data_IF_021915190350
#
_entry.id   IF_021915190350
#
_cell.length_a   1.000
_cell.length_b   1.000
_cell.length_c   1.000
_cell.angle_alpha   90.00
_cell.angle_beta   90.00
_cell.angle_gamma   90.00
#
_symmetry.space_group_name_H-M   'P 1'
#
loop_
_entity.id
_entity.type
_entity.pdbx_description
1 polymer ?
#
# COMPACT_ATOMS: atom_id res chain seq x y z
N UNK A 1 -30.61 -5.10 -3.76
CA UNK A 1 -30.33 -4.62 -2.00
C UNK A 1 -29.10 -4.66 -1.78
N UNK A 2 -28.24 -3.54 -1.74
CA UNK A 2 -27.10 -3.29 -0.89
C UNK A 2 -27.44 -3.43 0.57
N UNK A 3 -26.07 -4.08 1.23
CA UNK A 3 -26.30 -4.60 2.30
C UNK A 3 -24.36 -4.00 3.07
N UNK A 4 -24.11 -3.08 3.87
CA UNK A 4 -22.97 -2.89 3.91
C UNK A 4 -22.40 -3.90 4.97
N UNK A 5 -21.06 -4.10 4.84
CA UNK A 5 -20.18 -5.26 5.35
C UNK A 5 -20.52 -4.47 7.00
N UNK A 6 -20.59 -6.08 7.82
CA UNK A 6 -20.94 -6.12 9.71
C UNK A 6 -20.05 -4.84 9.97
N UNK A 7 -20.65 -4.51 10.93
CA UNK A 7 -19.33 -3.60 12.15
C UNK A 7 -19.66 -4.39 13.05
N UNK A 8 -18.94 -4.26 14.17
CA UNK A 8 -19.14 -4.54 15.42
C UNK A 8 -19.74 -3.22 16.14
N UNK A 9 -20.68 -3.25 17.01
CA UNK A 9 -21.06 -2.06 17.44
C UNK A 9 -20.21 -1.91 18.72
N UNK A 10 -19.99 -0.63 18.66
CA UNK A 10 -18.87 0.29 19.15
C UNK A 10 -18.84 0.33 20.84
N UNK A 11 -20.48 0.48 21.58
CA UNK A 11 -21.02 0.01 22.58
C UNK A 11 -21.36 -1.17 22.98
N UNK A 12 -21.38 -2.00 22.09
CA UNK A 12 -21.32 -3.40 22.84
C UNK A 12 -20.48 -4.76 22.13
N UNK A 13 -19.24 -4.34 21.98
CA UNK A 13 -18.62 -5.02 20.97
C UNK A 13 -18.41 -6.58 21.16
N UNK A 14 -18.39 -6.97 20.14
CA UNK A 14 -18.44 -8.88 20.36
C UNK A 14 -17.78 -9.75 20.23
N UNK A 15 -16.46 -8.70 19.86
CA UNK A 15 -15.02 -8.96 19.75
C UNK A 15 -14.07 -7.83 20.69
N UNK A 16 -13.08 -7.90 20.63
CA UNK A 16 -11.84 -6.45 21.07
C UNK A 16 -11.65 -6.05 19.94
N UNK A 17 -12.08 -4.44 20.01
CA UNK A 17 -11.88 -3.46 19.46
C UNK A 17 -10.90 -2.18 19.69
N UNK A 18 -10.79 -2.47 21.17
CA UNK A 18 -9.77 -1.11 21.56
C UNK A 18 -8.95 -2.06 22.66
N UNK A 19 -7.72 -1.25 22.98
CA UNK A 19 -7.09 -1.17 24.41
C UNK A 19 -7.00 -0.01 25.14
N UNK A 20 -7.53 0.06 26.08
CA UNK A 20 -8.83 -0.75 27.09
C UNK A 20 -9.71 -1.22 26.72
N UNK A 21 -10.63 -2.38 26.93
CA UNK A 21 -11.72 -2.24 26.06
C UNK A 21 -12.83 -2.01 25.92
N UNK A 22 -12.75 -1.04 27.60
CA UNK A 22 -13.57 0.07 27.67
C UNK A 22 -13.73 1.37 26.60
N UNK A 23 -12.67 1.42 25.91
CA UNK A 23 -12.55 2.35 25.37
C UNK A 23 -12.97 2.83 23.87
N UNK A 24 -13.47 1.86 23.38
CA UNK A 24 -14.42 2.18 21.81
C UNK A 24 -15.73 2.71 22.07
N UNK A 25 -16.64 1.96 23.55
CA UNK A 25 -17.70 2.58 23.74
C UNK A 25 -17.79 3.89 24.69
N UNK A 26 -16.47 4.13 25.18
CA UNK A 26 -16.27 5.94 25.63
C UNK A 26 -15.76 6.80 24.96
N UNK A 27 -15.15 6.04 23.69
CA UNK A 27 -15.50 6.89 22.65
C UNK A 27 -16.80 7.20 21.59
N UNK A 28 -17.34 5.90 21.64
CA UNK A 28 -18.62 6.05 21.00
C UNK A 28 -19.97 6.87 21.38
N UNK A 29 -19.99 6.98 22.75
CA UNK A 29 -20.73 7.63 23.84
C UNK A 29 -20.43 9.17 23.97
N UNK A 30 -19.12 9.57 23.53
CA UNK A 30 -18.56 10.61 23.64
C UNK A 30 -19.22 11.62 21.63
N UNK A 31 -18.88 10.77 20.70
CA UNK A 31 -18.92 11.03 19.64
C UNK A 31 -19.61 10.51 18.54
N UNK A 32 -20.61 9.51 18.84
CA UNK A 32 -21.41 8.63 18.38
C UNK A 32 -20.66 7.23 18.08
N UNK A 33 -21.37 6.49 17.24
CA UNK A 33 -21.08 5.27 16.63
C UNK A 33 -20.28 5.49 15.40
N UNK A 34 -19.36 4.81 14.76
CA UNK A 34 -18.29 4.58 13.92
C UNK A 34 -18.24 3.37 13.56
N UNK A 35 -18.00 3.23 12.44
CA UNK A 35 -17.27 1.95 11.53
C UNK A 35 -15.93 1.34 12.37
N UNK A 36 -16.28 0.08 12.45
CA UNK A 36 -14.79 -0.48 12.77
C UNK A 36 -14.30 -1.59 12.04
N UNK A 37 -14.42 -1.09 11.04
CA UNK A 37 -13.86 -1.76 10.01
C UNK A 37 -12.23 -0.93 9.14
N UNK A 38 -11.33 -1.57 9.45
CA UNK A 38 -10.22 -0.92 8.75
C UNK A 38 -9.87 -0.49 7.97
N UNK A 39 -10.81 -0.15 6.78
CA UNK A 39 -11.43 0.28 5.49
C UNK A 39 -12.67 0.81 5.38
N UNK A 40 -13.23 1.36 6.02
CA UNK A 40 -14.80 1.43 6.11
C UNK A 40 -15.64 2.01 4.84
N UNK A 41 -14.45 2.91 3.64
CA UNK A 41 -15.10 3.34 2.19
C UNK A 41 -15.40 2.04 1.76
N UNK A 42 -16.32 1.71 1.06
CA UNK A 42 -16.60 0.38 0.07
C UNK A 42 -16.47 0.98 -1.51
N UNK A 43 -15.29 0.48 -1.40
CA UNK A 43 -13.98 0.46 -2.57
C UNK A 43 -14.59 -0.28 -3.43
N UNK A 44 -15.47 -1.65 -2.96
CA UNK A 44 -15.40 -2.96 -3.76
C UNK A 44 -17.42 -2.68 -4.29
N UNK A 45 -18.02 -1.58 -3.99
CA UNK A 45 -19.56 -1.71 -3.85
C UNK A 45 -19.18 -0.36 -5.32
N UNK A 46 -18.05 0.37 -5.27
CA UNK A 46 -18.13 1.65 -6.21
C UNK A 46 -17.26 0.42 -7.76
N UNK A 47 -16.16 -0.40 -7.30
CA UNK A 47 -15.95 -1.50 -8.56
C UNK A 47 -17.20 -2.47 -8.99
N UNK A 48 -18.12 -2.53 -8.24
CA UNK A 48 -18.71 -3.69 -9.01
C UNK A 48 -19.97 -2.75 -9.36
N UNK A 49 -20.20 -1.66 -9.39
CA UNK A 49 -21.30 -0.60 -10.16
C UNK A 49 -22.08 -0.34 -9.06
N UNK A 50 -22.70 -0.71 -7.56
CA UNK A 50 -23.52 -1.06 -6.72
C UNK A 50 -23.95 0.37 -6.36
N UNK A 51 -22.38 1.61 -6.17
CA UNK A 51 -22.66 2.37 -5.84
C UNK A 51 -22.11 3.35 -7.23
N UNK A 52 -22.48 4.19 -7.07
CA UNK A 52 -22.06 5.97 -7.75
C UNK A 52 -21.19 6.55 -7.52
N UNK A 53 -20.00 7.15 -8.13
CA UNK A 53 -19.11 8.18 -7.44
C UNK A 53 -19.64 9.42 -6.44
N UNK A 54 -20.88 9.35 -6.82
CA UNK A 54 -21.53 10.47 -5.28
C UNK A 54 -21.75 9.79 -4.60
N UNK A 55 -22.57 8.37 -4.54
CA UNK A 55 -22.51 7.36 -3.24
C UNK A 55 -21.81 7.06 -2.29
N UNK A 56 -20.23 6.70 -3.18
CA UNK A 56 -19.58 6.32 -2.39
C UNK A 56 -18.59 7.65 -1.93
N UNK A 57 -18.60 8.94 -2.76
CA UNK A 57 -18.39 9.94 -1.99
C UNK A 57 -18.87 10.39 -0.44
N UNK A 58 -19.88 9.99 -0.69
CA UNK A 58 -21.20 10.20 0.64
C UNK A 58 -21.04 9.50 1.69
N UNK A 59 -20.78 8.50 1.33
CA UNK A 59 -20.33 7.42 2.67
C UNK A 59 -18.88 7.29 2.84
N UNK A 60 -17.91 7.77 1.83
CA UNK A 60 -16.55 7.97 2.64
C UNK A 60 -16.19 9.17 3.27
N UNK A 61 -17.44 10.17 3.25
CA UNK A 61 -17.55 11.89 3.94
C UNK A 61 -17.90 11.33 5.46
N UNK A 62 -18.86 10.08 5.45
CA UNK A 62 -19.17 9.45 6.62
C UNK A 62 -18.07 9.11 7.50
N UNK A 63 -17.16 8.45 7.20
CA UNK A 63 -16.26 7.67 7.67
C UNK A 63 -15.28 8.87 8.04
N UNK A 64 -14.83 9.30 7.19
CA UNK A 64 -14.03 10.82 7.05
C UNK A 64 -14.27 11.54 8.49
N UNK A 65 -15.48 12.07 8.80
CA UNK A 65 -16.12 12.95 9.70
C UNK A 65 -16.27 12.68 10.78
N UNK A 66 -16.54 10.88 11.04
CA UNK A 66 -15.88 10.44 12.04
C UNK A 66 -15.03 10.49 12.72
N UNK A 67 -13.49 10.40 11.82
CA UNK A 67 -12.33 10.75 12.30
C UNK A 67 -12.02 12.04 12.81
N UNK A 68 -12.79 12.54 11.96
CA UNK A 68 -12.89 14.27 12.53
C UNK A 68 -13.50 14.69 13.82
N UNK A 69 -14.73 14.08 13.87
CA UNK A 69 -15.00 14.35 15.10
C UNK A 69 -14.27 13.94 16.36
N UNK A 70 -13.89 12.85 16.19
CA UNK A 70 -13.13 12.18 17.20
C UNK A 70 -11.80 12.89 17.78
N UNK A 71 -11.36 13.06 16.89
CA UNK A 71 -9.79 13.94 17.12
C UNK A 71 -9.85 15.13 18.38
N UNK A 72 -11.02 16.12 18.45
CA UNK A 72 -10.94 16.39 19.32
C UNK A 72 -11.43 16.16 21.00
N UNK A 73 -11.82 15.24 20.88
CA UNK A 73 -12.43 14.31 22.10
C UNK A 73 -11.27 13.71 22.32
N UNK A 74 -10.19 12.64 21.15
CA UNK A 74 -9.00 12.50 21.85
C UNK A 74 -7.85 13.05 21.93
N UNK A 75 -7.45 14.01 21.75
CA UNK A 75 -6.95 14.80 22.27
C UNK A 75 -6.66 15.04 23.21
N UNK A 76 -8.08 16.01 23.73
CA UNK A 76 -8.34 16.20 25.35
C UNK A 76 -8.32 15.46 25.99
N UNK A 77 -8.55 13.65 26.27
CA UNK A 77 -8.37 13.29 26.96
C UNK A 77 -6.59 12.54 27.04
N UNK A 78 -5.96 13.38 26.13
CA UNK A 78 -4.31 13.23 26.05
C UNK A 78 -3.62 14.05 26.82
N UNK A 79 -3.10 13.37 27.88
CA UNK A 79 -1.95 13.78 28.92
C UNK A 79 -1.07 13.85 28.76
N UNK A 80 0.21 12.75 28.26
CA UNK A 80 1.41 12.58 28.28
C UNK A 80 1.96 11.21 27.30
N UNK A 81 3.16 11.46 26.44
CA UNK A 81 3.36 10.15 25.78
C UNK A 81 3.43 10.39 24.67
N UNK A 82 2.88 9.63 23.66
CA UNK A 82 3.09 9.31 22.26
C UNK A 82 1.17 8.98 22.12
N UNK A 83 0.76 10.39 21.13
CA UNK A 83 -0.75 10.22 20.62
C UNK A 83 -0.28 10.20 19.49
N UNK A 84 -0.50 8.58 18.90
CA UNK A 84 -0.80 8.12 17.36
C UNK A 84 -2.13 8.14 16.89
N UNK A 85 -2.44 9.04 15.99
CA UNK A 85 -3.91 9.37 15.15
C UNK A 85 -3.46 9.12 13.48
N UNK A 86 -4.62 8.23 13.30
CA UNK A 86 -4.83 7.80 11.78
C UNK A 86 -5.45 8.14 11.28
N UNK A 87 -5.69 8.34 9.80
CA UNK A 87 -6.33 9.00 8.90
C UNK A 87 -6.14 8.51 7.50
N UNK A 88 -7.15 7.64 7.10
CA UNK A 88 -7.14 6.70 6.24
C UNK A 88 -7.88 7.03 5.26
N UNK A 89 -8.93 8.38 4.62
CA UNK A 89 -9.61 8.48 3.86
C UNK A 89 -8.71 9.49 2.83
N UNK A 90 -7.93 9.69 2.73
CA UNK A 90 -6.39 10.46 1.85
C UNK A 90 -6.54 9.24 0.93
N UNK A 91 -6.05 7.71 1.89
CA UNK A 91 -6.14 6.59 0.85
C UNK A 91 -6.91 6.25 0.13
N UNK A 92 -7.85 5.48 0.58
CA UNK A 92 -9.34 4.73 -0.17
C UNK A 92 -9.77 5.83 -1.52
N UNK A 93 -9.42 6.85 -0.90
CA UNK A 93 -10.53 8.23 -1.89
C UNK A 93 -9.17 8.22 -3.18
N UNK A 94 -8.27 8.05 -2.65
CA UNK A 94 -7.07 8.35 -3.71
C UNK A 94 -6.92 7.22 -4.12
N UNK A 95 -7.52 6.01 -4.08
CA UNK A 95 -7.02 5.19 -5.12
C UNK A 95 -8.37 4.97 -5.86
N UNK A 96 -9.39 5.57 -5.55
CA UNK A 96 -10.76 5.43 -6.22
C UNK A 96 -11.42 6.69 -7.18
N UNK A 97 -10.60 7.72 -6.74
CA UNK A 97 -10.62 9.26 -7.28
C UNK A 97 -9.54 9.74 -7.98
N UNK A 98 -8.54 9.04 -7.72
CA UNK A 98 -7.40 9.85 -8.85
C UNK A 98 -7.45 9.75 -10.28
N UNK A 99 -8.46 9.39 -10.92
CA UNK A 99 -8.65 9.53 -11.87
C UNK A 99 -9.42 10.35 -12.74
N UNK A 100 -10.14 11.12 -11.88
CA UNK A 100 -11.25 12.38 -12.53
C UNK A 100 -10.12 13.62 -12.14
N UNK A 101 -9.09 13.61 -11.59
CA UNK A 101 -7.63 14.68 -11.54
C UNK A 101 -6.87 14.71 -12.52
N UNK A 102 -6.61 13.21 -13.57
CA UNK A 102 -5.71 12.86 -14.43
C UNK A 102 -6.32 12.96 -15.42
N UNK A 103 -6.54 14.10 -16.50
CA UNK A 103 -7.32 14.07 -18.44
C UNK A 103 -6.00 13.15 -18.85
N UNK A 104 -5.25 12.57 -18.59
CA UNK A 104 -4.34 11.82 -19.42
C UNK A 104 -4.79 10.62 -19.22
N UNK A 105 -5.45 9.77 -18.02
CA UNK A 105 -5.39 8.42 -18.08
C UNK A 105 -6.72 7.79 -18.81
N UNK A 106 -5.75 6.23 -19.11
CA UNK A 106 -6.49 5.80 -19.70
C UNK A 106 -7.81 5.75 -20.19
N UNK A 107 -8.27 5.63 -19.06
CA UNK A 107 -9.55 5.44 -18.98
C UNK A 107 -10.47 6.70 -18.69
N UNK A 108 -10.03 8.04 -18.72
CA UNK A 108 -10.45 8.86 -18.07
C UNK A 108 -11.92 9.89 -19.09
N UNK A 109 -13.13 10.55 -18.49
CA UNK A 109 -14.22 10.50 -19.58
C UNK A 109 -14.44 11.92 -19.27
N UNK A 110 -14.42 12.96 -19.77
CA UNK A 110 -14.17 13.95 -20.64
C UNK A 110 -15.46 14.95 -19.66
N UNK A 111 -16.51 14.10 -19.50
CA UNK A 111 -18.01 14.15 -19.41
C UNK A 111 -18.12 14.42 -17.54
N UNK A 112 -17.89 12.78 -17.44
CA UNK A 112 -18.12 12.30 -16.37
C UNK A 112 -17.11 12.49 -14.97
N UNK A 113 -15.64 12.44 -14.92
CA UNK A 113 -14.85 12.78 -14.63
C UNK A 113 -14.63 14.12 -14.06
N UNK A 114 -14.66 14.96 -14.76
CA UNK A 114 -14.88 16.44 -14.48
C UNK A 114 -15.33 16.96 -12.85
N UNK A 115 -16.47 16.94 -12.48
CA UNK A 115 -17.55 17.09 -11.39
C UNK A 115 -16.79 16.68 -10.18
N UNK A 116 -15.68 15.26 -10.45
CA UNK A 116 -15.15 14.83 -9.37
C UNK A 116 -13.38 15.28 -8.92
N UNK A 117 -12.79 16.16 -9.84
CA UNK A 117 -11.66 16.35 -9.98
C UNK A 117 -11.45 16.81 -7.97
N UNK A 118 -11.99 17.56 -7.88
CA UNK A 118 -11.39 18.09 -6.28
C UNK A 118 -11.76 17.09 -5.21
N UNK A 119 -11.99 15.84 -5.63
CA UNK A 119 -12.51 14.60 -4.98
C UNK A 119 -11.34 14.47 -3.59
N UNK A 120 -9.78 14.20 -4.25
CA UNK A 120 -9.06 13.69 -3.59
C UNK A 120 -8.33 15.57 -3.16
N UNK A 121 -8.36 16.24 -3.81
CA UNK A 121 -7.43 17.97 -3.06
C UNK A 121 -8.65 18.02 -1.82
N UNK A 122 -10.14 17.97 -1.72
CA UNK A 122 -10.83 18.23 -0.77
C UNK A 122 -10.57 17.11 0.37
N UNK A 123 -10.29 16.13 0.16
CA UNK A 123 -10.04 14.85 1.35
C UNK A 123 -8.34 15.69 2.23
N UNK A 124 -7.50 16.00 1.50
CA UNK A 124 -6.14 16.22 1.68
C UNK A 124 -6.60 18.08 2.50
N UNK A 125 -7.65 18.58 2.12
CA UNK A 125 -8.25 19.43 3.02
C UNK A 125 -8.65 19.47 4.18
N UNK A 126 -9.54 18.45 4.18
CA UNK A 126 -10.27 17.36 5.39
C UNK A 126 -8.55 17.15 6.80
N UNK A 127 -7.95 16.76 6.03
CA UNK A 127 -7.31 16.08 6.86
C UNK A 127 -5.87 17.19 7.59
N UNK A 128 -5.80 18.28 6.38
CA UNK A 128 -5.33 20.05 7.21
C UNK A 128 -6.31 20.17 8.66
N UNK A 129 -7.32 20.09 8.60
CA UNK A 129 -8.34 20.70 9.55
C UNK A 129 -7.76 19.54 10.88
N UNK A 130 -7.59 18.60 11.14
CA UNK A 130 -6.88 17.74 11.91
C UNK A 130 -5.56 18.47 12.36
N UNK A 131 -4.40 18.74 12.02
CA UNK A 131 -3.29 19.59 11.73
C UNK A 131 -4.06 20.98 12.45
N UNK A 132 -4.55 21.22 11.77
CA UNK A 132 -4.98 22.94 12.25
C UNK A 132 -5.80 23.03 13.80
N UNK A 133 -6.43 21.95 14.05
CA UNK A 133 -7.36 21.60 15.46
C UNK A 133 -5.62 21.14 16.60
N UNK A 134 -5.30 20.40 15.81
CA UNK A 134 -3.92 20.11 17.01
C UNK A 134 -2.78 20.99 16.92
N UNK A 135 -2.31 22.26 16.41
CA UNK A 135 -1.60 23.56 16.08
C UNK A 135 -2.54 24.27 17.07
N UNK A 136 -3.70 24.35 17.48
CA UNK A 136 -4.28 25.11 18.17
C UNK A 136 -4.14 24.95 19.73
N UNK A 137 -4.29 23.59 20.13
CA UNK A 137 -4.20 22.49 21.11
C UNK A 137 -3.21 22.49 21.63
N UNK A 138 -2.53 22.45 21.24
CA UNK A 138 -0.85 21.45 21.70
C UNK A 138 -0.72 22.53 22.60
N UNK A 139 0.15 22.10 23.61
CA UNK A 139 1.00 22.41 24.66
C UNK A 139 2.49 22.95 23.81
N UNK A 140 3.08 23.98 24.95
CA UNK A 140 4.30 24.38 24.33
C UNK A 140 5.40 23.62 23.97
N UNK A 141 5.30 22.74 24.73
CA UNK A 141 6.28 21.45 24.70
C UNK A 141 6.21 20.38 23.78
N UNK A 142 4.64 20.18 23.53
CA UNK A 142 4.33 19.24 22.45
C UNK A 142 5.23 19.54 21.27
N UNK A 143 5.21 18.28 20.60
CA UNK A 143 5.87 18.48 19.18
C UNK A 143 4.91 17.48 18.32
N UNK A 144 4.59 18.53 17.24
CA UNK A 144 3.45 17.73 16.06
C UNK A 144 4.17 17.08 15.06
N UNK A 145 3.99 16.21 14.78
CA UNK A 145 4.40 15.27 13.07
C UNK A 145 3.29 14.89 12.77
N UNK A 146 3.02 15.66 11.25
CA UNK A 146 2.23 14.91 10.43
C UNK A 146 2.89 14.37 9.65
N UNK A 147 2.98 13.11 9.13
CA UNK A 147 3.48 12.26 7.99
C UNK A 147 2.37 11.03 7.65
N UNK A 148 2.92 10.60 5.95
CA UNK A 148 2.49 9.86 5.70
C UNK A 148 3.37 8.84 5.40
N UNK A 149 2.86 7.33 5.38
CA UNK A 149 3.85 5.91 5.11
C UNK A 149 4.13 6.00 3.19
N UNK A 150 3.41 6.81 2.92
CA UNK A 150 4.02 6.65 1.47
C UNK A 150 3.60 7.77 0.70
N UNK A 151 3.24 8.17 -0.76
CA UNK A 151 2.78 9.18 -1.48
C UNK A 151 1.70 8.72 -2.36
N UNK A 152 1.53 8.79 -3.19
CA UNK A 152 0.28 8.69 -4.50
C UNK A 152 0.50 8.76 -5.59
N UNK A 153 0.61 8.65 -6.70
CA UNK A 153 0.27 8.58 -8.17
C UNK A 153 -0.67 7.77 -9.06
N UNK A 154 -1.18 8.25 -10.21
CA UNK A 154 -1.87 8.07 -11.20
C UNK A 154 -1.20 6.33 -11.78
N UNK A 155 -2.03 5.54 -12.01
CA UNK A 155 -1.93 4.04 -12.47
C UNK A 155 -2.46 4.06 -13.72
N UNK A 156 -1.49 3.68 -15.29
CA UNK A 156 -2.23 3.64 -16.36
C UNK A 156 -2.15 2.05 -16.87
N UNK A 157 -0.95 1.38 -16.06
CA UNK A 157 -0.03 -0.21 -17.17
C UNK A 157 0.12 -1.25 -16.27
N UNK A 158 -0.67 -2.25 -16.29
CA UNK A 158 -1.04 -3.58 -15.06
C UNK A 158 0.19 -4.34 -15.76
N UNK A 159 1.27 -4.71 -14.42
CA UNK A 159 2.57 -5.57 -14.87
C UNK A 159 1.88 -6.61 -14.74
N UNK A 160 1.50 -8.14 -15.09
CA UNK A 160 1.62 -9.16 -15.22
C UNK A 160 3.38 -9.80 -14.65
N UNK A 161 3.77 -10.22 -13.39
CA UNK A 161 5.32 -10.50 -13.07
C UNK A 161 5.32 -12.25 -14.20
N UNK A 162 4.16 -12.48 -13.57
CA UNK A 162 4.26 -14.25 -13.53
C UNK A 162 4.04 -14.32 -15.72
N UNK A 163 3.50 -13.36 -16.02
CA UNK A 163 3.54 -13.16 -17.42
C UNK A 163 4.64 -13.11 -18.05
N UNK A 164 5.27 -12.18 -17.57
CA UNK A 164 6.86 -11.90 -18.36
C UNK A 164 7.79 -13.29 -17.90
N UNK A 165 7.53 -13.87 -16.51
CA UNK A 165 8.89 -14.76 -16.55
C UNK A 165 8.66 -16.55 -16.92
N UNK A 166 7.34 -16.23 -17.40
CA UNK A 166 6.63 -17.60 -18.35
C UNK A 166 7.60 -17.22 -19.33
N UNK A 167 6.84 -16.00 -20.30
CA UNK A 167 7.36 -15.54 -21.74
C UNK A 167 8.79 -15.60 -21.88
N UNK A 168 9.60 -14.88 -21.06
CA UNK A 168 11.63 -15.26 -20.73
C UNK A 168 11.49 -16.20 -20.39
N UNK A 169 10.74 -17.34 -19.98
CA UNK A 169 11.32 -18.90 -19.76
C UNK A 169 11.96 -19.10 -18.26
N UNK A 170 11.63 -18.20 -17.63
CA UNK A 170 11.81 -18.42 -16.08
C UNK A 170 10.67 -19.34 -15.06
N UNK A 171 9.89 -19.66 -15.63
CA UNK A 171 8.32 -20.12 -15.47
C UNK A 171 7.95 -20.78 -16.34
N UNK A 172 7.68 -21.78 -15.65
CA UNK A 172 7.08 -22.94 -16.71
C UNK A 172 5.54 -23.17 -16.38
N UNK A 173 4.39 -23.59 -17.22
CA UNK A 173 3.28 -23.73 -16.30
C UNK A 173 3.12 -25.52 -16.72
N UNK A 174 2.22 -26.30 -16.51
CA UNK A 174 1.89 -27.49 -16.05
C UNK A 174 0.60 -28.06 -17.45
N UNK A 175 -0.18 -27.11 -17.65
CA UNK A 175 -0.85 -26.71 -18.49
C UNK A 175 -1.09 -25.73 -19.39
N UNK A 176 -0.85 -25.22 -20.57
CA UNK A 176 -1.07 -24.33 -21.19
C UNK A 176 -2.12 -24.08 -21.80
N UNK A 177 -3.09 -25.08 -22.07
CA UNK A 177 -4.46 -24.90 -22.72
C UNK A 177 -5.39 -24.77 -21.24
N UNK A 178 -4.80 -24.28 -20.28
CA UNK A 178 -5.61 -24.05 -18.87
C UNK A 178 -6.38 -22.35 -19.06
N UNK A 179 -7.41 -21.77 -18.85
CA UNK A 179 -7.40 -20.26 -18.69
C UNK A 179 -6.36 -20.02 -17.90
N UNK A 180 -6.28 -18.04 -17.93
CA UNK A 180 -5.57 -17.53 -16.76
C UNK A 180 -6.84 -17.38 -15.64
N UNK A 181 -6.22 -16.86 -14.29
CA UNK A 181 -7.12 -16.45 -13.32
C UNK A 181 -6.61 -18.10 -12.14
N UNK A 182 -5.83 -18.96 -12.62
CA UNK A 182 -5.61 -19.61 -11.96
C UNK A 182 -5.11 -19.81 -10.34
N UNK A 183 -5.05 -19.08 -9.02
CA UNK A 183 -4.99 -18.41 -8.09
C UNK A 183 -3.87 -20.01 -7.35
N UNK A 184 -2.60 -18.90 -6.52
CA UNK A 184 -2.38 -20.08 -5.44
C UNK A 184 -1.00 -21.06 -6.19
N UNK A 185 -0.90 -19.93 -7.05
CA UNK A 185 0.56 -21.29 -7.94
C UNK A 185 -0.04 -22.15 -8.81
N UNK A 186 -1.08 -22.51 -8.79
CA UNK A 186 -1.76 -24.00 -8.74
C UNK A 186 -1.48 -24.38 -10.01
N UNK A 187 -1.13 -23.71 -11.62
CA UNK A 187 -0.42 -24.04 -12.43
C UNK A 187 0.96 -24.04 -12.79
N UNK A 188 1.54 -23.54 -11.39
CA UNK A 188 3.49 -23.28 -12.24
C UNK A 188 3.69 -24.98 -12.07
N UNK A 189 4.38 -25.32 -12.84
CA UNK A 189 5.45 -26.86 -13.44
C UNK A 189 6.80 -26.17 -12.32
N UNK A 190 6.70 -26.72 -10.68
CA UNK A 190 7.62 -26.40 -10.08
C UNK A 190 9.35 -27.26 -10.08
N UNK A 191 8.96 -28.38 -11.41
CA UNK A 191 10.25 -29.09 -11.79
C UNK A 191 11.01 -28.21 -13.08
N UNK A 192 10.52 -27.27 -13.39
CA UNK A 192 11.25 -26.21 -14.82
C UNK A 192 10.79 -25.01 -14.45
N UNK A 193 10.44 -24.74 -13.43
CA UNK A 193 10.58 -22.74 -13.23
C UNK A 193 11.79 -22.88 -11.77
N UNK A 194 12.80 -21.66 -12.38
CA UNK A 194 13.27 -20.96 -11.51
C UNK A 194 13.15 -19.72 -11.19
N UNK A 195 12.21 -18.82 -11.50
CA UNK A 195 11.82 -18.13 -10.68
C UNK A 195 9.79 -17.59 -10.77
N UNK A 196 9.48 -17.30 -9.64
CA UNK A 196 8.18 -17.10 -9.45
C UNK A 196 7.81 -15.78 -9.15
N UNK A 197 6.77 -14.87 -9.15
CA UNK A 197 6.01 -13.79 -8.62
C UNK A 197 5.39 -13.86 -7.45
N UNK A 198 5.07 -13.56 -6.81
CA UNK A 198 3.94 -13.70 -5.79
C UNK A 198 3.93 -12.33 -4.47
N UNK A 199 2.80 -12.32 -4.34
CA UNK A 199 2.45 -10.52 -3.64
C UNK A 199 2.86 -9.94 -4.65
N UNK A 200 1.98 -8.18 -4.22
CA UNK A 200 2.43 -7.08 -5.59
C UNK A 200 3.53 -6.62 -6.24
N UNK A 201 4.81 -7.05 -5.27
CA UNK A 201 6.34 -6.78 -5.84
C UNK A 201 7.20 -8.12 -5.64
N UNK A 202 6.73 -8.66 -4.57
CA UNK A 202 7.62 -10.10 -4.36
C UNK A 202 8.24 -10.87 -5.91
N UNK A 203 9.60 -10.97 -5.52
CA UNK A 203 10.87 -12.27 -6.58
C UNK A 203 10.59 -13.15 -5.86
N UNK A 204 10.51 -14.24 -6.47
CA UNK A 204 10.98 -15.14 -5.72
C UNK A 204 11.93 -16.50 -6.58
N UNK A 205 12.99 -16.94 -5.90
CA UNK A 205 13.87 -18.15 -6.72
C UNK A 205 13.21 -19.44 -6.48
N UNK A 206 13.23 -20.03 -7.24
CA UNK A 206 12.62 -21.81 -6.78
C UNK A 206 14.03 -22.38 -6.09
N UNK A 207 14.39 -22.29 -5.20
CA UNK A 207 15.46 -22.52 -4.58
C UNK A 207 15.68 -23.59 -4.07
N UNK A 208 16.53 -24.38 -4.24
CA UNK A 208 16.52 -25.96 -3.36
C UNK A 208 16.84 -25.68 -2.13
N UNK A 209 15.87 -26.36 -1.27
CA UNK A 209 16.24 -26.18 0.31
C UNK A 209 15.55 -25.16 0.99
N UNK A 210 14.93 -24.31 -0.02
CA UNK A 210 13.81 -23.38 0.64
C UNK A 210 12.36 -24.00 0.20
N UNK A 211 12.29 -23.89 -1.17
CA UNK A 211 10.93 -24.50 -1.81
C UNK A 211 10.95 -26.12 -1.85
N UNK A 212 9.80 -26.60 -1.61
CA UNK A 212 9.67 -27.91 -1.39
C UNK A 212 10.05 -28.61 -2.83
N UNK A 213 9.97 -28.06 -3.76
CA UNK A 213 10.36 -28.46 -5.10
C UNK A 213 11.47 -27.76 -5.76
N UNK A 214 12.33 -26.83 -5.17
CA UNK A 214 13.05 -26.32 -5.49
C UNK A 214 13.92 -26.53 -6.84
N UNK A 215 15.01 -25.86 -7.30
CA UNK A 215 15.08 -26.62 -8.88
C UNK A 215 16.65 -25.70 -9.06
N UNK A 216 16.58 -24.53 -8.30
CA UNK A 216 17.91 -23.86 -8.84
C UNK A 216 18.60 -23.77 -7.19
N UNK A 217 20.18 -24.44 -7.62
CA UNK A 217 21.20 -24.49 -6.80
C UNK A 217 21.64 -23.35 -6.08
N UNK A 218 21.63 -23.18 -4.42
CA UNK A 218 21.99 -21.97 -4.06
C UNK A 218 23.04 -21.41 -4.54
N UNK A 219 24.15 -21.96 -4.87
CA UNK A 219 25.53 -21.59 -5.69
C UNK A 219 25.01 -21.08 -7.09
N UNK A 220 23.51 -20.97 -7.93
CA UNK A 220 23.22 -20.28 -9.08
C UNK A 220 22.27 -19.15 -8.40
N UNK A 221 21.79 -18.54 -7.37
CA UNK A 221 20.77 -17.71 -7.05
C UNK A 221 20.94 -16.65 -7.20
N UNK A 222 22.62 -16.08 -6.99
CA UNK A 222 22.81 -15.01 -7.23
C UNK A 222 22.96 -14.58 -8.18
N UNK A 223 23.75 -15.26 -9.50
CA UNK A 223 23.54 -15.21 -11.13
C UNK A 223 22.11 -15.32 -11.83
N UNK A 224 21.21 -16.04 -11.26
CA UNK A 224 20.08 -15.91 -11.69
C UNK A 224 19.46 -14.44 -11.30
N UNK A 225 19.44 -13.90 -10.03
CA UNK A 225 19.04 -12.54 -9.37
C UNK A 225 19.24 -11.44 -10.00
N UNK A 226 20.78 -11.47 -10.56
CA UNK A 226 21.46 -10.33 -11.68
C UNK A 226 21.25 -10.84 -12.84
N UNK A 227 21.17 -11.60 -13.56
CA UNK A 227 20.29 -12.10 -14.80
C UNK A 227 18.68 -11.15 -15.00
N UNK A 228 17.89 -11.60 -14.16
CA UNK A 228 16.52 -10.99 -13.79
C UNK A 228 16.34 -9.99 -13.43
N UNK A 229 17.57 -9.19 -12.62
CA UNK A 229 17.56 -7.47 -12.53
C UNK A 229 17.59 -6.85 -13.86
N UNK A 230 18.46 -7.44 -14.60
CA UNK A 230 19.03 -6.70 -15.71
C UNK A 230 18.11 -6.58 -17.26
N UNK A 231 16.84 -7.85 -16.67
CA UNK A 231 16.33 -8.19 -17.82
C UNK A 231 14.97 -7.63 -17.51
N UNK A 232 14.89 -7.37 -16.30
CA UNK A 232 13.63 -7.08 -15.64
C UNK A 232 13.57 -5.34 -15.92
N UNK A 233 14.70 -4.46 -15.43
CA UNK A 233 14.88 -3.31 -15.80
C UNK A 233 14.78 -2.85 -17.18
N UNK A 234 15.29 -3.80 -17.61
CA UNK A 234 14.90 -3.35 -19.30
C UNK A 234 14.44 -3.47 -20.29
N UNK A 235 13.00 -3.57 -19.68
CA UNK A 235 11.48 -3.91 -19.90
C UNK A 235 10.85 -2.65 -20.58
N UNK A 236 10.76 -2.42 -21.94
CA UNK A 236 9.87 -1.41 -22.13
C UNK A 236 8.35 -1.88 -22.00
N UNK A 237 7.53 -0.77 -21.56
CA UNK A 237 6.40 -0.47 -22.18
C UNK A 237 5.46 -0.18 -23.59
N UNK A 238 5.41 -0.87 -24.27
CA UNK A 238 5.31 -0.73 -25.98
C UNK A 238 4.54 0.08 -26.23
N UNK A 239 3.67 0.93 -24.99
CA UNK A 239 2.30 2.10 -25.67
C UNK A 239 3.00 3.26 -25.57
N UNK A 240 4.54 3.71 -24.37
CA UNK A 240 4.98 4.63 -24.09
C UNK A 240 6.94 4.85 -24.38
N UNK A 241 7.21 4.12 -24.94
CA UNK A 241 8.32 3.48 -25.15
C UNK A 241 9.33 4.15 -23.74
N UNK A 242 8.66 4.04 -22.54
CA UNK A 242 9.80 4.25 -21.11
C UNK A 242 9.58 2.80 -20.61
N UNK A 243 10.64 2.75 -19.61
CA UNK A 243 10.73 1.32 -18.59
C UNK A 243 9.16 0.88 -17.80
N UNK A 244 9.08 -0.31 -17.78
CA UNK A 244 7.80 -0.51 -16.76
C UNK A 244 8.02 -0.66 -15.57
N UNK A 245 9.59 -1.31 -15.19
CA UNK A 245 10.24 -1.51 -14.31
C UNK A 245 11.37 0.00 -14.27
N UNK A 246 11.35 0.76 -12.63
CA UNK A 246 12.20 1.91 -12.62
C UNK A 246 13.18 1.02 -11.45
N UNK A 247 13.22 0.14 -10.31
CA UNK A 247 14.02 -0.61 -9.74
C UNK A 247 13.90 -2.63 -9.35
N UNK A 248 14.92 -3.03 -9.61
CA UNK A 248 14.80 -4.07 -9.06
C UNK A 248 15.74 -4.38 -7.41
N UNK A 249 15.24 -4.22 -6.07
CA UNK A 249 15.59 -4.46 -5.38
C UNK A 249 16.31 -5.86 -4.51
N UNK A 250 17.20 -6.20 -4.16
CA UNK A 250 17.58 -6.96 -4.21
C UNK A 250 17.67 -7.84 -2.69
N UNK A 251 17.28 -8.25 -2.04
CA UNK A 251 16.98 -9.13 -0.89
C UNK A 251 18.14 -8.83 -0.10
N UNK A 252 19.09 -9.27 -0.44
CA UNK A 252 20.50 -9.45 0.23
C UNK A 252 21.34 -8.32 -0.25
N UNK A 253 21.68 -7.61 -1.13
CA UNK A 253 22.05 -6.09 -1.18
C UNK A 253 21.29 -4.99 -0.56
N UNK A 254 20.10 -5.16 -0.73
CA UNK A 254 19.06 -3.78 -0.39
C UNK A 254 18.64 -3.56 0.62
N UNK A 255 18.61 -4.24 1.75
CA UNK A 255 17.85 -5.11 2.72
C UNK A 255 18.40 -5.59 3.93
N UNK A 256 18.76 -4.52 5.13
CA UNK A 256 19.28 -5.29 5.96
C UNK A 256 18.05 -6.86 6.86
N UNK A 257 18.76 -7.90 7.55
CA UNK A 257 18.27 -9.32 7.77
C UNK A 257 17.24 -8.48 9.23
N UNK A 258 15.99 -8.88 8.54
CA UNK A 258 14.95 -8.92 9.96
C UNK A 258 15.03 -10.20 10.53
N UNK A 259 15.55 -11.04 9.84
CA UNK A 259 15.14 -12.35 10.78
C UNK A 259 14.22 -13.49 9.84
N UNK A 260 13.86 -12.93 8.86
CA UNK A 260 12.72 -13.61 7.94
C UNK A 260 13.36 -13.47 6.43
N UNK A 261 14.63 -13.89 6.43
CA UNK A 261 14.97 -14.14 5.22
C UNK A 261 14.55 -15.72 4.35
N UNK A 262 14.17 -16.12 5.55
CA UNK A 262 14.00 -17.73 5.11
C UNK A 262 12.53 -17.96 4.39
N UNK A 263 11.52 -17.31 4.46
CA UNK A 263 10.40 -17.11 4.06
C UNK A 263 10.40 -15.67 3.28
N UNK A 264 11.05 -14.34 2.87
CA UNK A 264 11.04 -13.09 2.24
C UNK A 264 10.96 -13.58 0.69
N UNK A 265 10.73 -12.73 -0.18
CA UNK A 265 11.17 -12.78 -1.26
C UNK A 265 12.66 -12.78 -1.82
N UNK A 266 13.08 -13.05 -2.52
CA UNK A 266 14.42 -12.54 -3.06
C UNK A 266 14.96 -11.67 -3.31
N UNK A 267 13.92 -10.79 -4.47
CA UNK A 267 13.88 -9.61 -4.67
C UNK A 267 12.47 -9.16 -4.58
N UNK A 268 12.32 -7.57 -4.50
CA UNK A 268 11.53 -6.70 -4.83
C UNK A 268 11.22 -5.59 -6.00
N UNK A 269 10.38 -6.35 -6.89
CA UNK A 269 10.25 -5.47 -8.05
C UNK A 269 9.73 -3.77 -8.09
N UNK A 270 10.43 -2.82 -7.94
CA UNK A 270 10.22 -1.15 -7.98
C UNK A 270 9.48 -1.21 -9.48
N UNK A 271 7.74 -0.64 -9.31
CA UNK A 271 7.49 -0.79 -10.91
C UNK A 271 7.78 1.33 -11.14
N UNK A 272 7.88 1.21 -12.60
CA UNK A 272 7.87 2.33 -12.83
C UNK A 272 6.93 3.16 -12.48
N UNK A 273 7.16 4.76 -12.48
CA UNK A 273 5.93 5.24 -12.08
C UNK A 273 5.15 5.41 -13.32
N UNK A 274 3.46 5.30 -13.23
CA UNK A 274 2.28 4.96 -13.87
C UNK A 274 2.27 3.11 -14.37
N UNK A 275 2.89 2.23 -13.86
CA UNK A 275 2.75 1.08 -13.48
C UNK A 275 2.62 0.62 -12.49
N UNK A 276 2.31 -0.48 -12.23
CA UNK A 276 1.71 -0.95 -11.21
C UNK A 276 1.65 -2.70 -11.53
N UNK A 277 1.77 -3.64 -10.11
CA UNK A 277 2.24 -4.80 -10.55
C UNK A 277 -0.26 -5.81 -9.93
N UNK A 278 0.06 -6.37 -10.67
CA UNK A 278 -1.53 -6.92 -10.71
C UNK A 278 -1.62 -7.67 -9.56
N UNK A 279 -2.92 -7.38 -9.53
CA UNK A 279 -3.70 -8.23 -7.88
C UNK A 279 -3.31 -9.81 -8.29
N UNK A 280 -3.79 -10.37 -9.75
CA UNK A 280 -3.53 -11.34 -10.27
C UNK A 280 -1.84 -11.87 -10.02
N UNK A 281 -1.30 -11.35 -10.16
CA UNK A 281 0.07 -11.72 -9.69
C UNK A 281 0.65 -12.14 -8.12
N UNK A 282 -0.60 -11.06 -7.80
CA UNK A 282 -0.26 -11.40 -5.75
C UNK A 282 -0.75 -12.26 -5.51
N UNK A 283 -2.01 -12.97 -6.03
CA UNK A 283 -2.49 -14.60 -6.21
C UNK A 283 -1.29 -15.95 -6.61
N UNK A 284 -0.13 -15.26 -7.23
CA UNK A 284 0.36 -15.96 -8.00
C UNK A 284 -0.24 -16.51 -9.41
N UNK A 285 -1.07 -16.22 -9.88
CA UNK A 285 -1.84 -16.07 -11.16
C UNK A 285 -0.83 -16.01 -12.55
N UNK A 286 -1.11 -16.23 -13.44
CA UNK A 286 -0.38 -16.48 -14.57
C UNK A 286 -1.03 -16.10 -15.30
N UNK A 287 -0.94 -14.75 -16.03
CA UNK A 287 -1.98 -14.03 -17.20
C UNK A 287 -1.20 -14.37 -18.53
N UNK A 288 -1.43 -14.28 -19.57
CA UNK A 288 -1.56 -14.14 -21.06
C UNK A 288 -0.80 -13.04 -21.56
N UNK A 289 -1.10 -11.77 -20.65
CA UNK A 289 -0.44 -10.37 -21.58
C UNK A 289 0.41 -10.05 -20.53
N UNK A 290 2.00 -9.91 -20.14
CA UNK A 290 2.69 -9.25 -19.66
C UNK A 290 2.35 -7.37 -19.38
N UNK A 291 1.58 -6.83 -20.04
CA UNK A 291 1.20 -5.52 -19.85
C UNK A 291 -0.03 -5.39 -20.32
N UNK A 292 -0.84 -4.75 -19.86
CA UNK A 292 -2.47 -4.17 -19.68
C UNK A 292 -2.48 -2.94 -19.64
N UNK A 293 -3.58 -2.52 -20.12
CA UNK A 293 -3.79 -0.99 -19.71
C UNK A 293 -4.64 -1.04 -18.71
N UNK A 294 -4.77 0.22 -17.35
CA UNK A 294 -5.63 0.14 -16.28
C UNK A 294 -6.95 0.60 -17.03
N UNK A 295 -8.21 -0.10 -17.03
CA UNK A 295 -9.33 0.99 -17.15
C UNK A 295 -10.45 0.19 -15.94
N UNK A 296 -9.66 0.39 -14.81
CA UNK A 296 -10.36 0.08 -13.74
C UNK A 296 -10.89 1.45 -13.04
N UNK A 297 -11.83 0.94 -11.80
CA UNK A 297 -12.16 2.39 -11.45
C UNK A 297 -10.70 2.43 -10.44
N UNK A 298 -9.94 1.90 -10.03
CA UNK A 298 -8.37 1.99 -8.88
C UNK A 298 -8.07 2.30 -9.94
N UNK A 299 -7.49 3.71 -9.94
CA UNK A 299 -6.65 4.57 -10.31
C UNK A 299 -5.41 5.36 -10.17
N UNK A 300 -5.62 5.86 -8.50
CA UNK A 300 -4.66 6.11 -7.75
C UNK A 300 -3.79 4.80 -7.12
N UNK A 301 -2.73 4.68 -7.07
CA UNK A 301 -1.82 3.54 -6.29
C UNK A 301 -0.50 4.18 -6.45
N UNK A 302 -0.05 3.80 -5.07
CA UNK A 302 1.52 3.80 -4.43
C UNK A 302 2.49 2.30 -4.26
N UNK A 303 2.15 1.42 -4.86
CA UNK A 303 3.08 0.52 -5.26
C UNK A 303 4.38 0.32 -6.44
N UNK A 304 4.48 1.51 -6.45
CA UNK A 304 5.62 1.77 -7.52
C UNK A 304 6.86 1.77 -6.89
N UNK A 305 8.01 2.23 -7.21
CA UNK A 305 9.21 2.64 -6.92
C UNK A 305 9.25 3.32 -6.00
N UNK A 306 9.91 3.42 -4.74
CA UNK A 306 9.64 4.28 -3.45
C UNK A 306 9.94 5.93 -4.07
N UNK A 307 10.86 6.17 -4.54
CA UNK A 307 11.11 7.55 -5.32
C UNK A 307 10.24 7.85 -6.27
N UNK A 308 9.12 7.51 -6.62
CA UNK A 308 7.80 7.52 -7.49
C UNK A 308 6.89 7.91 -6.44
N UNK A 309 6.74 7.74 -5.41
CA UNK A 309 5.20 8.25 -4.21
C UNK A 309 6.03 8.52 -3.14
N UNK A 310 6.96 9.05 -2.95
CA UNK A 310 7.43 9.87 -2.04
C UNK A 310 6.53 10.03 -0.82
N UNK A 311 6.40 10.12 0.30
CA UNK A 311 5.80 10.34 1.76
C UNK A 311 5.87 11.58 2.15
N UNK A 312 5.05 12.59 3.19
CA UNK A 312 5.41 13.64 3.41
C UNK A 312 6.05 13.34 4.67
N UNK A 313 6.69 14.35 5.25
CA UNK A 313 6.93 14.52 6.51
C UNK A 313 6.88 15.88 7.47
N UNK A 314 6.25 16.39 7.88
CA UNK A 314 5.84 17.99 8.53
C UNK A 314 5.90 17.57 10.12
N UNK A 315 7.01 18.86 10.33
CA UNK A 315 6.95 18.97 11.93
C UNK A 315 6.65 20.20 12.50
N UNK A 316 6.29 20.27 13.97
CA UNK A 316 5.73 21.76 14.39
C UNK A 316 6.69 22.83 14.92
N UNK A 317 8.32 21.49 15.08
CA UNK A 317 9.36 22.36 15.02
C UNK A 317 10.51 21.11 14.81
N UNK A 318 11.91 22.07 14.66
CA UNK A 318 12.90 21.15 14.23
C UNK A 318 12.73 19.33 14.98
N UNK A 319 12.96 18.18 14.75
CA UNK A 319 13.10 16.96 15.22
C UNK A 319 14.67 17.20 15.92
N UNK A 320 15.00 16.73 17.03
CA UNK A 320 16.31 16.60 18.02
C UNK A 320 17.24 15.90 17.10
N UNK A 321 16.76 14.50 16.19
CA UNK A 321 17.64 13.88 15.24
C UNK A 321 16.87 14.05 14.50
N UNK A 322 17.89 14.16 12.86
CA UNK A 322 16.64 14.36 11.79
C UNK A 322 16.36 12.89 11.79
N UNK A 323 15.52 12.88 10.31
CA UNK A 323 14.80 11.91 10.29
C UNK A 323 14.64 12.34 7.94
N UNK A 324 15.02 11.20 7.03
CA UNK A 324 15.42 11.24 6.02
C UNK A 324 14.10 9.84 5.76
N UNK A 325 13.96 9.14 6.30
CA UNK A 325 13.34 8.01 6.14
C UNK A 325 12.37 7.46 7.53
N UNK A 326 11.43 6.58 7.42
CA UNK A 326 10.48 6.09 8.01
C UNK A 326 11.52 4.89 9.02
N UNK A 327 12.30 4.74 8.86
CA UNK A 327 13.28 4.04 9.51
C UNK A 327 14.09 4.75 10.44
N UNK A 328 14.34 5.66 10.09
CA UNK A 328 15.54 6.77 10.99
C UNK A 328 14.04 7.63 11.90
N UNK A 329 12.95 7.92 11.38
CA UNK A 329 11.77 8.12 12.25
C UNK A 329 11.89 7.75 13.43
N UNK A 330 11.60 6.61 13.29
CA UNK A 330 11.25 5.72 15.22
C UNK A 330 12.39 6.46 15.68
N UNK A 331 13.82 6.60 15.75
CA UNK A 331 14.92 6.94 15.84
C UNK A 331 14.76 8.27 16.33
N UNK A 332 14.20 9.10 15.66
CA UNK A 332 14.23 10.29 15.71
C UNK A 332 12.96 10.71 16.96
N UNK A 333 11.72 10.37 16.72
CA UNK A 333 10.91 10.30 18.10
C UNK A 333 11.21 9.80 19.52
N UNK A 334 11.77 8.51 19.45
CA UNK A 334 12.50 8.25 20.71
C UNK A 334 13.57 9.16 20.87
N UNK A 335 14.52 9.65 20.41
CA UNK A 335 15.53 10.98 20.72
C UNK A 335 14.12 12.05 21.65
N UNK A 336 13.02 12.14 20.90
CA UNK A 336 12.38 13.57 21.60
C UNK A 336 11.71 13.38 23.20
N UNK A 337 11.92 11.64 23.28
CA UNK A 337 11.47 11.31 25.06
C UNK A 337 13.35 11.48 25.76
N UNK A 338 14.32 11.35 25.07
CA UNK A 338 15.57 11.40 25.50
C UNK A 338 15.94 9.79 25.76
N UNK A 339 14.86 8.84 25.36
CA UNK A 339 15.45 7.56 24.58
C UNK A 339 16.95 7.53 23.62
N UNK A 340 17.84 7.14 23.97
CA UNK A 340 18.56 6.46 22.92
C UNK A 340 18.20 4.86 22.24
N UNK A 341 17.98 5.32 21.40
CA UNK A 341 17.71 4.47 20.60
C UNK A 341 19.05 3.65 20.14
N UNK A 342 19.28 2.20 20.43
CA UNK A 342 20.33 1.54 20.04
C UNK A 342 20.53 1.85 18.53
N UNK A 343 21.96 1.96 18.29
CA UNK A 343 22.43 2.36 17.02
C UNK A 343 22.36 1.77 15.80
N UNK A 344 20.96 0.34 16.16
CA UNK A 344 21.00 -0.60 15.53
C UNK A 344 19.68 -0.35 14.66
N UNK A 345 19.54 -0.68 13.42
CA UNK A 345 17.59 -0.99 12.78
C UNK A 345 17.25 -2.35 13.59
N UNK A 346 15.89 -2.13 13.94
CA UNK A 346 15.31 -3.32 14.63
C UNK A 346 15.42 -5.06 14.25
N UNK A 347 16.32 -5.19 13.51
CA UNK A 347 17.57 -6.46 13.22
C UNK A 347 18.14 -6.96 14.17
N UNK A 348 18.95 -6.42 15.44
CA UNK A 348 19.82 -6.96 15.83
C UNK A 348 19.13 -7.52 17.43
N UNK A 349 17.62 -8.07 17.36
CA UNK A 349 17.20 -8.43 18.44
C UNK A 349 16.45 -10.10 18.17
#
# INVERSE_FOLDING_TARGET
LYVSPLNIDPLAPALPISTPASYAGELARATGRFYTQGMPENTGALAAGVFSRQEFLAQAKIAGQEVIDQFPYVLRQFDRGLLFYYEGNTDLISHMMWRPMDPGHPAYDPVEDPPFADAVPSCYEDADRLVTHALDHMGEDTLLIAMSDHGFTSWRRTFHLNAWLHQNGYLAVKDESLPPGRELLTNVDWARTRAYGFGLNGLYVNLQGREKWGIVPPSEREALLAELEERLETTIDPWNGQPAIAHVYLRDRDFSDGGQREVGPDAIVGWAKGTRGADSSALGEIEREVLVTNDKPWSGDHEMDPPAVPGILATSRPLARPARNLRELNAAILAEFGIESPSGTPAER
#
